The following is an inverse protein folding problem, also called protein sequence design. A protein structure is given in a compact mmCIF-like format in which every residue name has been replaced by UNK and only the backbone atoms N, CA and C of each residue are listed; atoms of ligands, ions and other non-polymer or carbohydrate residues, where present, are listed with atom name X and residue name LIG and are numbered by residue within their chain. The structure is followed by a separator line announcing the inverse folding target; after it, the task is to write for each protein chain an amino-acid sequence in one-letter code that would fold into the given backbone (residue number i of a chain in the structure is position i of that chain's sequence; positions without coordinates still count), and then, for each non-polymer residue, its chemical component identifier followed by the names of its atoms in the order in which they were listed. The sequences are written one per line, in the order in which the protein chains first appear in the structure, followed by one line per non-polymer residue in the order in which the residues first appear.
data_IF_984194568714
#
_entry.id   IF_984194568714
#
_cell.length_a   1.000
_cell.length_b   1.000
_cell.length_c   1.000
_cell.angle_alpha   90.00
_cell.angle_beta   90.00
_cell.angle_gamma   90.00
#
_symmetry.space_group_name_H-M   'P 1'
#
loop_
_entity.id
_entity.type
_entity.pdbx_description
1 polymer ?
#
# COMPACT_ATOMS: atom_id res chain seq x y z
N UNK A 1 -36.55 -47.56 4.03
CA UNK A 1 -37.51 -48.01 2.82
C UNK A 1 -38.08 -47.23 1.94
N UNK A 2 -37.55 -46.83 0.78
CA UNK A 2 -38.22 -46.43 -0.18
C UNK A 2 -38.13 -44.71 -0.77
N UNK A 3 -38.03 -44.24 -0.95
CA UNK A 3 -38.23 -43.78 -2.69
C UNK A 3 -37.10 -43.36 -3.88
N UNK A 4 -36.49 -44.30 -4.66
CA UNK A 4 -35.13 -43.93 -5.57
C UNK A 4 -36.49 -43.68 -6.71
N UNK A 5 -36.15 -42.81 -7.00
CA UNK A 5 -37.32 -41.72 -8.42
C UNK A 5 -36.64 -42.37 -9.23
N UNK A 6 -36.97 -43.18 -10.08
CA UNK A 6 -35.95 -44.18 -11.61
C UNK A 6 -37.04 -42.96 -12.42
N UNK A 7 -36.36 -42.25 -13.25
CA UNK A 7 -36.34 -41.37 -14.62
C UNK A 7 -36.29 -42.64 -15.79
N UNK A 8 -37.82 -42.91 -16.34
CA UNK A 8 -37.74 -44.04 -17.46
C UNK A 8 -37.63 -42.96 -18.77
N UNK A 9 -36.19 -44.03 -19.27
CA UNK A 9 -35.15 -43.56 -20.42
C UNK A 9 -36.08 -44.74 -21.36
N UNK A 10 -36.71 -44.28 -22.13
CA UNK A 10 -37.17 -44.61 -23.20
C UNK A 10 -36.56 -44.38 -24.92
N UNK A 11 -36.33 -45.40 -25.06
CA UNK A 11 -35.35 -45.62 -26.48
C UNK A 11 -34.97 -44.74 -27.84
N UNK A 12 -33.75 -44.57 -27.73
CA UNK A 12 -33.20 -44.50 -28.91
C UNK A 12 -31.97 -44.59 -28.50
N UNK A 13 -30.94 -44.90 -29.63
CA UNK A 13 -29.44 -45.46 -29.63
C UNK A 13 -29.04 -43.79 -29.29
N UNK A 14 -28.98 -43.77 -28.04
CA UNK A 14 -27.51 -42.48 -27.21
C UNK A 14 -27.32 -43.50 -25.82
N UNK A 15 -26.03 -43.62 -26.11
CA UNK A 15 -25.18 -44.12 -24.01
C UNK A 15 -25.90 -42.65 -23.80
N UNK A 16 -26.88 -43.34 -22.55
CA UNK A 16 -26.64 -42.02 -21.47
C UNK A 16 -25.03 -42.58 -20.63
N UNK A 17 -23.97 -41.95 -21.21
CA UNK A 17 -22.94 -41.79 -20.67
C UNK A 17 -23.44 -40.70 -19.75
N UNK A 18 -23.76 -41.17 -18.23
CA UNK A 18 -23.45 -41.21 -16.80
C UNK A 18 -21.80 -40.05 -17.05
N UNK A 19 -21.93 -38.58 -17.20
CA UNK A 19 -20.56 -38.10 -17.10
C UNK A 19 -20.61 -38.32 -15.28
N UNK A 20 -20.38 -38.99 -14.96
CA UNK A 20 -19.53 -39.04 -13.76
C UNK A 20 -19.02 -38.01 -12.87
N UNK A 21 -19.99 -37.04 -12.75
CA UNK A 21 -19.96 -35.40 -12.11
C UNK A 21 -19.02 -35.56 -10.78
N UNK A 22 -19.23 -37.21 -10.17
CA UNK A 22 -18.91 -37.25 -8.82
C UNK A 22 -16.84 -37.05 -8.96
N UNK A 23 -16.49 -37.63 -10.05
CA UNK A 23 -14.85 -37.71 -9.84
C UNK A 23 -14.28 -36.18 -10.22
N UNK A 24 -15.05 -35.29 -10.95
CA UNK A 24 -14.94 -33.94 -10.45
C UNK A 24 -15.14 -32.84 -9.56
N UNK A 25 -15.57 -34.07 -8.52
CA UNK A 25 -15.81 -33.22 -7.30
C UNK A 25 -17.23 -32.59 -7.20
N UNK A 26 -18.22 -32.66 -8.27
CA UNK A 26 -19.52 -32.00 -8.44
C UNK A 26 -18.71 -30.62 -9.29
N UNK A 27 -17.77 -30.26 -9.40
CA UNK A 27 -17.21 -29.00 -9.69
C UNK A 27 -16.37 -28.81 -11.06
N UNK A 28 -16.97 -29.64 -11.69
CA UNK A 28 -16.18 -29.89 -13.22
C UNK A 28 -17.01 -30.71 -14.06
N UNK A 29 -16.30 -30.78 -15.88
CA UNK A 29 -16.86 -31.85 -16.26
C UNK A 29 -15.81 -32.47 -16.70
N UNK A 30 -16.05 -33.78 -17.24
CA UNK A 30 -14.69 -34.59 -18.12
C UNK A 30 -14.57 -34.22 -19.61
N UNK A 31 -12.90 -34.28 -19.57
CA UNK A 31 -13.49 -34.12 -21.41
C UNK A 31 -13.51 -35.11 -22.10
N UNK A 32 -13.99 -34.61 -23.56
CA UNK A 32 -14.53 -36.17 -24.58
C UNK A 32 -13.35 -37.45 -24.68
N UNK A 33 -12.12 -36.72 -24.63
CA UNK A 33 -11.06 -37.75 -25.32
C UNK A 33 -10.61 -38.73 -23.99
N UNK A 34 -10.42 -37.88 -22.72
CA UNK A 34 -10.30 -38.63 -21.41
C UNK A 34 -10.99 -38.38 -20.34
N UNK A 35 -11.89 -39.91 -19.34
CA UNK A 35 -12.85 -39.93 -19.10
C UNK A 35 -12.51 -39.57 -17.28
N UNK A 36 -10.91 -39.06 -17.61
CA UNK A 36 -9.96 -38.75 -16.08
C UNK A 36 -9.76 -38.05 -16.01
N UNK A 37 -9.64 -37.05 -17.19
CA UNK A 37 -9.77 -35.06 -16.89
C UNK A 37 -10.82 -34.63 -16.66
N UNK A 38 -10.36 -33.51 -15.88
CA UNK A 38 -11.85 -32.95 -15.11
C UNK A 38 -11.52 -31.14 -15.97
N UNK A 39 -12.02 -30.48 -16.52
CA UNK A 39 -12.17 -29.27 -16.85
C UNK A 39 -12.98 -28.60 -15.72
N UNK A 40 -12.56 -28.20 -14.58
CA UNK A 40 -12.72 -27.45 -13.89
C UNK A 40 -14.04 -26.16 -13.90
N UNK A 41 -15.23 -26.06 -13.50
CA UNK A 41 -15.71 -24.71 -13.40
C UNK A 41 -15.23 -23.39 -13.15
N UNK A 42 -15.55 -22.18 -12.96
CA UNK A 42 -15.14 -21.02 -12.59
C UNK A 42 -14.86 -20.89 -11.21
N UNK A 43 -13.85 -20.54 -10.32
CA UNK A 43 -13.60 -20.85 -9.00
C UNK A 43 -13.09 -22.00 -8.60
N UNK A 44 -12.63 -22.74 -9.38
CA UNK A 44 -12.63 -24.46 -8.65
C UNK A 44 -11.09 -24.48 -9.56
N UNK A 45 -10.20 -25.26 -8.89
CA UNK A 45 -9.00 -25.48 -9.52
C UNK A 45 -8.34 -27.15 -9.00
N UNK A 46 -7.45 -27.47 -9.33
CA UNK A 46 -7.17 -29.46 -9.46
C UNK A 46 -7.73 -30.12 -10.02
N UNK A 47 -6.91 -31.36 -9.55
CA UNK A 47 -7.08 -32.47 -10.74
C UNK A 47 -8.27 -32.96 -11.17
N UNK A 48 -9.12 -33.12 -9.59
CA UNK A 48 -10.42 -33.69 -9.26
C UNK A 48 -11.98 -32.39 -9.48
N UNK A 49 -11.65 -30.80 -9.24
CA UNK A 49 -11.80 -30.01 -9.18
C UNK A 49 -12.83 -29.52 -7.76
N UNK A 50 -11.83 -30.09 -6.59
CA UNK A 50 -12.01 -30.00 -5.59
C UNK A 50 -11.68 -28.57 -4.29
N UNK A 51 -10.56 -28.10 -5.05
CA UNK A 51 -9.63 -26.67 -4.51
C UNK A 51 -10.68 -25.27 -5.04
N UNK A 52 -10.74 -24.70 -4.28
CA UNK A 52 -11.32 -23.27 -5.09
C UNK A 52 -9.89 -22.75 -6.15
N UNK A 53 -10.08 -22.17 -6.46
CA UNK A 53 -9.58 -21.14 -7.23
C UNK A 53 -9.21 -20.16 -6.48
N UNK A 54 -7.63 -19.45 -6.21
CA UNK A 54 -7.33 -18.11 -5.44
C UNK A 54 -6.94 -17.24 -6.41
N UNK A 55 -7.23 -15.92 -6.12
CA UNK A 55 -6.87 -14.63 -6.92
C UNK A 55 -5.95 -14.85 -7.38
N UNK A 56 -5.52 -14.31 -9.04
CA UNK A 56 -4.12 -14.35 -9.15
C UNK A 56 -3.96 -12.84 -9.64
N UNK A 57 -2.77 -12.47 -9.52
CA UNK A 57 -2.01 -10.96 -9.77
C UNK A 57 -1.04 -10.85 -10.51
N UNK A 58 -0.46 -9.54 -10.85
CA UNK A 58 1.04 -9.00 -11.42
C UNK A 58 1.94 -9.89 -10.15
N UNK A 59 3.25 -10.32 -10.92
CA UNK A 59 4.23 -11.04 -10.00
C UNK A 59 4.70 -10.03 -9.35
N UNK A 60 5.09 -10.07 -7.94
CA UNK A 60 6.11 -9.36 -7.47
C UNK A 60 7.42 -9.55 -7.91
N UNK A 61 7.67 -10.58 -8.42
CA UNK A 61 8.75 -11.27 -8.54
C UNK A 61 8.94 -12.66 -9.40
N UNK A 62 10.03 -12.55 -10.35
CA UNK A 62 9.74 -13.77 -11.35
C UNK A 62 11.27 -13.44 -12.12
N UNK A 63 11.67 -15.00 -12.77
CA UNK A 63 12.43 -15.03 -13.75
C UNK A 63 11.99 -14.30 -14.94
N UNK A 64 13.06 -13.44 -15.86
CA UNK A 64 12.84 -12.70 -16.29
C UNK A 64 12.90 -13.60 -17.91
N UNK A 65 12.12 -13.72 -18.54
CA UNK A 65 11.83 -14.51 -19.89
C UNK A 65 12.09 -13.76 -21.48
N UNK A 66 12.33 -12.55 -21.43
CA UNK A 66 12.74 -11.49 -22.29
C UNK A 66 13.33 -10.71 -21.90
N UNK A 67 14.39 -9.78 -22.59
CA UNK A 67 14.67 -8.22 -22.66
C UNK A 67 13.15 -7.13 -22.88
N UNK A 68 13.28 -6.81 -20.83
CA UNK A 68 12.13 -6.18 -21.04
C UNK A 68 11.00 -6.79 -20.57
N UNK A 69 10.70 -7.95 -20.37
CA UNK A 69 10.07 -8.99 -19.90
C UNK A 69 10.08 -9.67 -18.78
N UNK A 70 9.14 -9.75 -17.82
CA UNK A 70 8.92 -10.08 -16.55
C UNK A 70 7.97 -9.73 -15.46
N UNK A 71 7.79 -9.68 -14.50
CA UNK A 71 6.41 -9.11 -13.86
C UNK A 71 4.90 -10.54 -14.55
N UNK A 72 5.03 -11.90 -14.31
CA UNK A 72 3.93 -12.35 -15.38
C UNK A 72 2.70 -12.36 -14.55
N UNK A 73 1.77 -11.91 -15.32
CA UNK A 73 0.72 -11.15 -14.98
C UNK A 73 -0.82 -12.05 -14.56
N UNK A 74 -0.10 -13.52 -14.56
CA UNK A 74 -1.30 -14.23 -14.02
C UNK A 74 -0.56 -15.31 -13.21
N UNK A 75 -0.10 -14.50 -12.09
CA UNK A 75 0.11 -15.44 -10.84
C UNK A 75 -0.71 -15.76 -9.44
N UNK A 76 -1.00 -16.62 -9.06
CA UNK A 76 -1.58 -17.30 -7.86
C UNK A 76 -0.73 -16.76 -6.58
N UNK A 77 -2.34 -15.75 -6.27
CA UNK A 77 -1.52 -14.65 -4.89
C UNK A 77 -0.50 -13.50 -5.26
N UNK A 78 -0.06 -12.93 -6.38
CA UNK A 78 1.20 -12.71 -7.13
C UNK A 78 2.25 -12.96 -6.47
N UNK A 79 2.69 -14.03 -6.23
CA UNK A 79 3.62 -14.92 -5.50
C UNK A 79 3.88 -14.85 -4.01
N UNK A 80 3.27 -13.61 -3.58
CA UNK A 80 3.64 -13.06 -1.73
C UNK A 80 2.32 -13.30 -1.77
N UNK A 81 1.83 -14.77 -1.32
CA UNK A 81 1.32 -15.17 -0.45
C UNK A 81 0.86 -16.83 -0.74
N UNK A 82 -0.03 -17.61 0.41
CA UNK A 82 -0.40 -18.79 0.07
C UNK A 82 -1.54 -19.14 -0.51
N UNK A 83 -2.20 -19.95 -1.48
CA UNK A 83 -3.57 -20.05 -1.94
C UNK A 83 -4.21 -20.88 -0.64
N UNK A 84 -5.34 -20.54 0.57
CA UNK A 84 -6.23 -21.88 0.66
C UNK A 84 -7.05 -21.53 -0.04
N UNK A 85 -6.69 -23.21 -0.64
CA UNK A 85 -7.69 -23.85 -1.11
C UNK A 85 -9.16 -24.22 -1.10
N UNK A 86 -9.36 -24.10 0.35
CA UNK A 86 -10.59 -24.00 1.31
C UNK A 86 -11.61 -23.02 1.48
N UNK A 87 -10.87 -22.03 1.06
CA UNK A 87 -11.89 -20.81 1.18
C UNK A 87 -11.50 -20.02 0.05
N UNK A 88 -10.38 -19.98 -0.67
CA UNK A 88 -10.05 -19.70 -2.11
C UNK A 88 -9.70 -17.96 -2.18
N UNK A 89 -9.46 -18.14 -0.91
CA UNK A 89 -8.54 -16.92 -0.35
C UNK A 89 -7.32 -16.85 0.10
N UNK A 90 -6.09 -15.75 -0.66
CA UNK A 90 -5.05 -15.85 -0.50
C UNK A 90 -4.25 -15.28 0.95
N UNK A 91 -3.94 -15.90 1.49
CA UNK A 91 -2.71 -15.57 2.88
C UNK A 91 -1.67 -14.77 2.55
N UNK A 92 -1.95 -13.71 2.87
CA UNK A 92 -0.95 -12.74 2.41
C UNK A 92 0.86 -12.70 3.24
N UNK A 93 1.61 -12.56 2.76
CA UNK A 93 2.79 -12.61 3.84
C UNK A 93 2.67 -10.96 4.02
N UNK A 94 3.41 -11.03 5.68
CA UNK A 94 3.32 -9.83 6.56
C UNK A 94 3.62 -8.37 5.34
N UNK A 95 2.59 -7.22 5.18
CA UNK A 95 3.32 -6.37 4.58
C UNK A 95 2.58 -6.59 2.78
N UNK A 96 1.90 -7.02 2.65
CA UNK A 96 1.49 -7.39 1.70
C UNK A 96 0.00 -7.35 1.57
N UNK A 97 -1.06 -6.86 0.93
CA UNK A 97 -2.36 -6.98 1.06
C UNK A 97 -2.92 -6.91 -0.17
N UNK A 98 -4.67 -7.28 -0.30
CA UNK A 98 -4.92 -7.19 -1.43
C UNK A 98 -5.62 -8.84 -1.60
N UNK A 99 -6.93 -8.92 -2.43
CA UNK A 99 -7.33 -10.47 -2.83
C UNK A 99 -6.53 -11.44 -3.62
N UNK A 100 -5.24 -10.78 -4.16
CA UNK A 100 -3.92 -11.56 -4.42
C UNK A 100 -2.70 -11.35 -4.01
N UNK A 101 -2.22 -10.54 -3.38
CA UNK A 101 -2.07 -10.07 -2.36
C UNK A 101 -0.42 -9.28 -3.14
N UNK A 102 -1.78 -8.44 -4.36
CA UNK A 102 -0.86 -8.10 -5.37
C UNK A 102 -0.28 -6.40 -5.13
N UNK A 103 -0.80 -5.43 -4.16
CA UNK A 103 -0.51 -4.48 -3.29
C UNK A 103 0.57 -4.84 -2.46
N UNK A 104 1.52 -3.75 -2.16
CA UNK A 104 1.82 -3.54 -0.68
C UNK A 104 0.64 -2.98 0.06
N UNK A 105 0.39 -3.37 1.96
CA UNK A 105 -0.09 -2.95 2.36
C UNK A 105 0.06 -0.97 2.64
N UNK A 106 -0.63 -0.30 3.11
CA UNK A 106 -0.40 0.83 3.46
C UNK A 106 0.33 1.24 5.09
N UNK A 107 1.43 1.69 4.80
CA UNK A 107 2.15 2.09 6.45
C UNK A 107 1.03 2.23 7.48
N UNK A 108 0.93 1.51 8.50
CA UNK A 108 0.31 1.57 9.84
C UNK A 108 0.92 2.56 11.08
N UNK A 109 0.15 2.76 12.24
CA UNK A 109 0.22 3.04 13.53
C UNK A 109 0.74 1.73 14.24
N UNK A 110 1.49 2.14 15.28
CA UNK A 110 1.11 0.39 16.49
C UNK A 110 0.14 0.23 16.60
N UNK A 111 -1.33 0.37 16.12
CA UNK A 111 -2.49 0.04 16.46
C UNK A 111 -2.92 -0.74 14.84
N UNK A 112 -2.29 -0.36 14.02
CA UNK A 112 -2.74 -1.10 12.50
C UNK A 112 -3.26 -0.32 11.67
N UNK A 113 -3.73 0.96 12.05
CA UNK A 113 -4.75 2.44 11.53
C UNK A 113 -3.63 2.88 10.37
N UNK A 114 -4.13 2.83 9.18
CA UNK A 114 -3.72 2.72 8.11
C UNK A 114 -3.07 4.39 7.79
N UNK A 115 -2.38 5.20 7.29
CA UNK A 115 -1.43 6.14 7.55
C UNK A 115 -1.66 6.90 8.76
N UNK A 116 -1.64 5.82 10.07
CA UNK A 116 -2.24 6.61 11.64
C UNK A 116 -3.38 7.48 11.82
N UNK A 117 -4.48 7.18 10.47
CA UNK A 117 -5.79 8.23 10.69
C UNK A 117 -5.67 9.61 9.90
N UNK A 118 -4.49 10.07 9.73
CA UNK A 118 -3.97 10.88 9.51
C UNK A 118 -3.74 11.72 7.85
N UNK A 119 -3.61 10.35 7.06
CA UNK A 119 -3.53 10.66 5.45
C UNK A 119 -4.44 9.38 4.95
N UNK A 120 -4.50 10.01 3.45
CA UNK A 120 -4.75 8.71 2.38
C UNK A 120 -3.53 8.22 1.84
N UNK A 121 -4.26 6.94 1.55
CA UNK A 121 -3.62 5.94 1.17
C UNK A 121 -3.74 5.56 -0.38
N UNK A 122 -2.46 5.73 -0.97
CA UNK A 122 -2.26 6.37 -2.52
C UNK A 122 -1.43 5.46 -3.17
N UNK A 123 -1.39 4.81 -4.69
CA UNK A 123 -0.04 4.24 -5.13
C UNK A 123 0.62 4.88 -5.91
N UNK A 124 2.01 4.68 -5.89
CA UNK A 124 2.84 5.06 -6.33
C UNK A 124 2.05 5.97 -7.79
N UNK A 125 1.54 5.28 -8.70
CA UNK A 125 0.84 5.98 -10.04
C UNK A 125 -0.21 6.85 -9.66
N UNK A 126 -0.95 7.20 -8.62
CA UNK A 126 -2.09 7.50 -8.07
C UNK A 126 -1.09 8.77 -7.50
N UNK A 127 0.04 8.89 -6.91
CA UNK A 127 0.39 10.13 -6.42
C UNK A 127 1.10 11.05 -7.22
N UNK A 128 1.73 10.35 -8.76
CA UNK A 128 1.98 10.89 -9.53
C UNK A 128 1.21 11.76 -10.38
N UNK A 129 0.28 11.07 -10.78
CA UNK A 129 -1.12 12.09 -11.16
C UNK A 129 -1.98 12.97 -10.01
N UNK A 130 -1.66 13.08 -9.38
CA UNK A 130 -2.17 13.50 -8.25
C UNK A 130 -1.66 14.83 -7.78
N UNK A 131 -2.44 15.96 -7.16
CA UNK A 131 -1.92 17.34 -6.84
C UNK A 131 -2.77 17.65 -5.23
N UNK A 132 -1.72 17.52 -4.21
CA UNK A 132 -2.29 17.91 -3.23
C UNK A 132 -1.78 19.95 -2.46
N UNK A 133 -1.28 20.77 -3.42
CA UNK A 133 -0.60 21.80 -3.02
C UNK A 133 0.53 21.68 -2.01
N UNK A 134 1.08 20.62 -1.71
CA UNK A 134 1.77 20.38 -0.20
C UNK A 134 2.86 19.11 -0.71
N UNK A 135 3.00 18.38 -1.33
CA UNK A 135 3.53 17.22 -1.03
C UNK A 135 3.62 16.26 -2.20
N UNK A 136 2.65 16.90 -3.22
CA UNK A 136 3.19 16.53 -4.67
C UNK A 136 3.44 16.95 -5.37
N UNK A 137 4.45 16.68 -6.60
CA UNK A 137 5.49 17.84 -7.62
C UNK A 137 4.04 18.48 -8.48
N UNK A 138 4.34 19.70 -9.10
CA UNK A 138 3.78 19.90 -10.30
C UNK A 138 4.63 20.45 -11.14
N UNK A 139 4.17 20.35 -12.60
CA UNK A 139 3.45 19.77 -13.24
C UNK A 139 3.10 18.32 -12.95
N UNK A 140 2.14 17.01 -12.55
CA UNK A 140 2.02 16.17 -12.03
C UNK A 140 2.43 15.28 -13.47
N UNK A 141 2.84 14.03 -13.33
CA UNK A 141 3.80 13.04 -14.23
C UNK A 141 2.77 11.99 -14.39
N UNK A 142 3.27 10.94 -15.22
CA UNK A 142 2.82 9.94 -15.35
C UNK A 142 3.70 8.83 -15.20
N UNK A 143 2.89 8.03 -14.50
CA UNK A 143 3.86 6.69 -14.02
C UNK A 143 3.16 5.09 -13.81
N UNK A 144 3.75 4.84 -15.03
CA UNK A 144 2.15 3.34 -15.27
C UNK A 144 2.95 2.11 -15.22
N UNK A 145 4.41 2.17 -15.00
CA UNK A 145 5.19 0.65 -14.83
C UNK A 145 4.71 -0.42 -14.15
N UNK A 146 5.03 -1.39 -14.28
CA UNK A 146 4.56 -2.63 -13.73
C UNK A 146 4.34 -2.68 -12.12
N UNK A 147 4.61 -1.64 -11.18
CA UNK A 147 4.70 -1.49 -9.61
C UNK A 147 3.91 -0.21 -9.51
N UNK A 148 3.38 0.66 -10.30
CA UNK A 148 2.53 1.76 -10.46
C UNK A 148 1.12 1.75 -9.15
N UNK A 149 0.64 0.16 -9.08
CA UNK A 149 -0.64 0.42 -8.83
C UNK A 149 -0.15 -0.89 -7.54
N UNK A 150 0.96 -1.36 -7.89
CA UNK A 150 1.72 -2.13 -6.63
C UNK A 150 2.32 -1.56 -5.12
N UNK A 151 2.95 -0.71 -5.52
CA UNK A 151 3.52 -0.04 -4.64
C UNK A 151 2.19 1.49 -3.82
N UNK A 152 2.20 1.21 -2.44
CA UNK A 152 1.45 1.63 -1.92
C UNK A 152 2.11 2.70 -0.73
N UNK A 153 1.99 3.82 -0.43
CA UNK A 153 2.07 5.02 0.40
C UNK A 153 1.10 6.02 0.97
N UNK A 154 1.13 7.05 1.79
CA UNK A 154 0.97 7.56 2.68
C UNK A 154 0.99 9.36 2.15
N UNK A 155 -0.33 9.57 2.01
CA UNK A 155 -0.48 11.25 1.77
C UNK A 155 -0.83 11.46 2.69
N UNK A 156 0.20 12.95 3.57
CA UNK A 156 -0.08 12.84 4.78
C UNK A 156 -0.89 14.40 4.88
N UNK A 157 -2.00 14.01 5.46
CA UNK A 157 -2.86 15.55 6.01
C UNK A 157 -2.19 16.68 6.67
N UNK A 158 -2.82 18.00 5.93
CA UNK A 158 -1.77 19.29 6.66
C UNK A 158 -1.51 18.79 7.97
N UNK A 159 -0.38 19.06 8.75
CA UNK A 159 0.38 19.28 10.20
C UNK A 159 0.48 18.24 10.49
N UNK A 160 0.55 17.00 9.53
CA UNK A 160 1.16 15.31 9.71
C UNK A 160 2.03 15.13 8.50
N UNK A 161 2.87 14.27 9.10
CA UNK A 161 4.47 13.78 7.95
C UNK A 161 4.80 12.44 8.68
N UNK A 162 5.77 11.76 7.59
CA UNK A 162 6.59 11.21 8.05
C UNK A 162 6.39 9.76 6.68
N UNK A 163 6.49 8.60 7.47
CA UNK A 163 6.35 7.85 6.14
C UNK A 163 4.64 6.94 6.56
N UNK A 164 4.13 7.16 7.87
CA UNK A 164 2.62 6.37 7.89
C UNK A 164 2.07 7.29 8.82
N UNK A 165 2.37 8.85 8.37
CA UNK A 165 2.13 10.20 9.03
C UNK A 165 1.71 10.54 10.37
N UNK A 166 2.23 9.74 11.00
CA UNK A 166 2.16 9.45 12.63
C UNK A 166 3.16 10.76 12.91
N UNK A 167 4.17 11.27 12.39
CA UNK A 167 4.69 12.82 12.89
C UNK A 167 3.75 13.61 12.66
N UNK A 168 3.60 14.81 13.82
CA UNK A 168 3.22 16.10 13.77
C UNK A 168 3.98 16.64 12.94
N UNK A 169 3.81 17.42 12.27
CA UNK A 169 4.83 18.21 11.38
C UNK A 169 5.80 19.74 12.56
N UNK A 170 6.90 19.87 12.55
CA UNK A 170 6.97 20.77 12.82
C UNK A 170 7.16 22.35 12.46
N UNK A 171 6.95 23.27 12.96
CA UNK A 171 7.14 24.60 12.26
C UNK A 171 8.59 24.72 11.49
N UNK A 172 8.64 25.76 9.99
CA UNK A 172 10.03 25.73 9.81
C UNK A 172 10.20 26.99 10.07
N UNK A 173 11.47 27.38 9.94
CA UNK A 173 12.14 28.78 10.03
C UNK A 173 13.30 29.16 9.51
N UNK A 174 13.07 30.47 9.93
CA UNK A 174 13.86 31.33 8.66
C UNK A 174 15.19 30.79 8.83
N UNK A 175 16.36 30.74 7.92
CA UNK A 175 17.74 30.45 8.58
C UNK A 175 18.69 31.91 8.23
N UNK A 176 19.10 32.26 9.71
CA UNK A 176 19.31 34.09 9.55
C UNK A 176 20.80 34.31 8.82
N UNK A 177 21.38 33.38 8.40
CA UNK A 177 22.69 33.42 7.81
C UNK A 177 21.98 33.92 6.76
N UNK A 178 21.19 33.30 5.72
CA UNK A 178 21.05 33.54 4.33
C UNK A 178 20.43 34.87 4.19
N UNK A 179 21.58 35.55 3.76
CA UNK A 179 21.52 36.94 3.64
C UNK A 179 21.35 37.12 2.04
N UNK A 180 20.15 38.00 1.53
CA UNK A 180 19.30 38.78 0.19
C UNK A 180 18.87 37.79 -0.56
N UNK A 181 18.27 36.70 -0.05
CA UNK A 181 17.44 36.02 -0.90
C UNK A 181 16.05 36.60 -1.22
N UNK A 182 15.36 35.96 -2.37
CA UNK A 182 13.94 37.01 -2.46
C UNK A 182 12.81 35.86 -2.17
N UNK A 183 13.56 34.42 -1.58
CA UNK A 183 12.39 33.88 -1.13
C UNK A 183 12.88 33.22 0.05
N UNK A 184 12.54 33.09 1.51
CA UNK A 184 12.41 32.56 2.66
C UNK A 184 13.15 31.45 2.53
N UNK A 185 14.07 30.75 2.91
CA UNK A 185 14.85 29.64 3.48
C UNK A 185 14.51 29.15 4.40
N UNK A 186 12.99 28.28 4.27
CA UNK A 186 12.36 27.80 5.58
C UNK A 186 12.78 26.77 6.26
N UNK A 187 13.37 26.18 7.16
CA UNK A 187 14.00 24.51 7.20
C UNK A 187 13.04 24.63 8.69
N UNK A 188 13.34 23.20 8.78
CA UNK A 188 12.21 22.46 10.18
C UNK A 188 12.97 22.62 11.00
N UNK A 189 12.65 23.20 12.04
CA UNK A 189 13.21 23.76 13.45
C UNK A 189 14.08 24.54 13.10
N UNK A 190 14.34 25.80 11.80
CA UNK A 190 15.42 26.54 11.18
C UNK A 190 16.93 26.03 10.91
N UNK A 191 16.83 24.52 10.79
CA UNK A 191 18.20 23.17 11.26
C UNK A 191 18.67 23.74 12.56
N UNK A 192 18.17 24.41 13.73
CA UNK A 192 19.11 25.10 14.75
C UNK A 192 17.59 24.73 15.88
N UNK A 193 17.21 23.61 15.93
CA UNK A 193 16.25 22.44 17.01
C UNK A 193 16.30 21.46 16.26
N UNK A 194 15.61 20.75 17.40
CA UNK A 194 15.16 19.42 17.80
C UNK A 194 13.40 19.48 17.39
N UNK A 195 13.02 18.99 16.59
CA UNK A 195 11.73 18.66 16.10
C UNK A 195 11.02 17.62 17.27
N UNK A 196 9.96 17.77 18.42
CA UNK A 196 9.05 16.69 19.12
C UNK A 196 8.26 16.32 18.03
N UNK A 197 8.22 15.29 17.50
CA UNK A 197 7.25 15.34 16.44
C UNK A 197 5.94 14.55 17.16
N UNK A 198 5.94 14.08 18.65
CA UNK A 198 4.79 14.17 19.08
C UNK A 198 3.87 15.39 19.20
N UNK A 199 5.04 16.30 19.58
CA UNK A 199 3.86 17.53 20.07
C UNK A 199 3.75 18.60 18.83
N UNK A 200 4.74 18.48 18.25
CA UNK A 200 4.82 19.39 16.22
C UNK A 200 6.15 20.77 16.86
N UNK A 201 6.75 20.40 18.24
CA UNK A 201 7.13 22.18 18.85
C UNK A 201 8.87 21.52 18.34
N UNK A 202 9.69 22.68 18.21
CA UNK A 202 10.92 22.48 17.72
C UNK A 202 11.16 23.08 19.56
N UNK A 203 12.53 22.22 19.94
CA UNK A 203 13.51 22.57 21.02
C UNK A 203 14.63 23.20 20.32
N UNK A 204 15.06 24.32 20.96
CA UNK A 204 15.52 25.39 19.90
C UNK A 204 17.30 25.18 20.95
N UNK A 205 18.44 25.06 19.69
CA UNK A 205 19.45 25.10 20.48
C UNK A 205 19.90 26.48 21.26
N UNK A 206 20.87 26.46 22.37
CA UNK A 206 21.25 27.88 22.71
C UNK A 206 21.43 28.76 21.70
N UNK A 207 20.93 29.86 22.07
CA UNK A 207 21.42 31.45 21.23
C UNK A 207 20.09 31.10 20.18
N UNK A 208 18.81 30.14 19.91
CA UNK A 208 17.88 30.48 18.93
C UNK A 208 16.96 30.76 19.71
N UNK A 209 15.54 31.69 19.36
CA UNK A 209 14.31 31.18 19.69
C UNK A 209 13.16 31.43 18.81
N UNK A 210 11.94 31.16 18.52
CA UNK A 210 11.06 31.66 18.37
C UNK A 210 11.23 33.06 17.50
N UNK A 211 10.40 32.52 15.91
CA UNK A 211 10.16 34.13 15.32
C UNK A 211 8.91 34.41 15.18
N UNK A 212 8.41 35.53 14.43
CA UNK A 212 7.09 36.21 14.44
C UNK A 212 6.48 35.91 12.87
N UNK A 213 7.20 35.38 11.93
CA UNK A 213 7.39 34.71 10.68
C UNK A 213 7.61 36.46 10.03
N UNK A 214 7.87 37.57 10.91
CA UNK A 214 7.79 39.22 9.88
C UNK A 214 9.67 39.24 10.11
N UNK A 215 10.88 38.66 10.41
CA UNK A 215 11.75 39.08 11.00
C UNK A 215 11.96 39.47 11.95
N UNK A 216 11.06 38.98 13.46
CA UNK A 216 11.83 39.63 14.76
C UNK A 216 11.02 38.32 15.96
N UNK A 217 11.49 38.52 16.93
CA UNK A 217 11.51 37.08 17.88
C UNK A 217 9.73 37.06 17.51
N UNK A 218 9.23 36.31 18.34
CA UNK A 218 7.40 36.02 18.68
C UNK A 218 8.02 34.54 18.75
N UNK A 219 5.88 33.89 18.92
CA UNK A 219 5.47 32.78 19.37
C UNK A 219 5.85 31.59 18.71
N UNK A 220 6.45 31.70 17.53
CA UNK A 220 6.68 30.94 16.35
C UNK A 220 7.45 29.74 16.77
N UNK A 221 7.24 28.60 17.47
CA UNK A 221 8.76 28.10 17.67
C UNK A 221 9.16 27.27 16.92
N UNK A 222 9.96 28.01 15.58
CA UNK A 222 10.25 27.93 14.41
C UNK A 222 12.38 27.65 14.83
N UNK A 223 12.78 28.25 15.86
CA UNK A 223 14.27 28.67 16.16
C UNK A 223 14.80 29.53 15.13
N UNK A 224 14.38 30.45 14.35
CA UNK A 224 14.55 31.04 13.09
C UNK A 224 15.13 32.35 13.66
N UNK A 225 15.62 32.54 14.42
CA UNK A 225 15.54 34.06 15.36
C UNK A 225 17.10 33.58 16.55
N UNK A 226 17.78 34.43 16.47
CA UNK A 226 18.78 34.31 17.70
C UNK A 226 18.35 35.43 18.62
N UNK A 227 18.85 35.02 19.82
CA UNK A 227 18.11 34.93 21.04
C UNK A 227 18.43 36.79 21.52
N UNK A 228 17.95 37.49 21.46
CA UNK A 228 18.16 38.55 21.34
C UNK A 228 19.06 38.83 23.32
N UNK A 229 18.84 38.09 24.32
CA UNK A 229 20.00 37.79 25.44
C UNK A 229 21.24 37.35 25.40
N UNK A 230 21.51 36.94 23.78
CA UNK A 230 22.94 35.87 23.89
C UNK A 230 22.84 34.68 24.82
N UNK A 231 23.86 33.96 24.66
CA UNK A 231 24.28 32.89 25.71
C UNK A 231 24.07 33.08 27.02
N UNK A 232 23.10 33.35 27.76
CA UNK A 232 22.91 32.68 28.69
C UNK A 232 22.26 30.96 29.26
N UNK A 233 23.24 30.59 29.16
CA UNK A 233 23.87 29.50 29.51
C UNK A 233 22.67 29.06 31.05
N UNK A 234 21.14 28.71 30.39
CA UNK A 234 20.12 28.28 31.50
C UNK A 234 20.58 26.89 31.72
N UNK A 235 22.06 26.83 32.39
CA UNK A 235 22.31 25.69 33.29
C UNK A 235 21.18 25.66 34.42
N UNK A 236 20.13 24.18 34.51
CA UNK A 236 19.55 23.85 35.15
C UNK A 236 17.74 24.30 33.82
N UNK A 237 17.49 22.76 33.76
CA UNK A 237 17.23 21.82 33.78
C UNK A 237 17.51 20.66 33.14
#
# INVERSE_FOLDING_TARGET
MARVGAVLCLVALASCASIDYHHCSGHGRTTSDDAFVCTCMSGYTGPDCSMKACPHGVAWADYPTATDEAHAGDVECSGMGYCDHGSGECDCRDGFEGPACERLACPTDDGGTPCSGHGRCVTTGGAARGWDGRTLVRPNVSYDLWDAEKMMGCLCDAGYGGFNCSRVECPRGDIPETLGQQNEESAECGNRGVCDYTTGHCQCLAGYVGSDGAGNVGTRRDCGRLDPQGFTLNLYK
#
